data_IF_947111723228
#
_entry.id   IF_947111723228
#
_cell.length_a   1.000
_cell.length_b   1.000
_cell.length_c   1.000
_cell.angle_alpha   90.00
_cell.angle_beta   90.00
_cell.angle_gamma   90.00
#
_symmetry.space_group_name_H-M   'P 1'
#
loop_
_entity.id
_entity.type
_entity.pdbx_description
1 polymer ?
#
# COMPACT_ATOMS: atom_id res chain seq x y z
N UNK A 1 8.46 -19.08 0.44
CA UNK A 1 8.43 -17.73 -0.66
C UNK A 1 9.51 -17.00 0.17
N UNK A 2 10.54 -16.87 -0.57
CA UNK A 2 11.67 -15.96 -0.88
C UNK A 2 10.62 -14.30 -0.75
N UNK A 3 11.43 -13.42 -0.35
CA UNK A 3 11.20 -12.28 -0.83
C UNK A 3 11.24 -11.92 -1.69
N UNK A 4 10.28 -12.04 -2.97
CA UNK A 4 10.52 -11.32 -4.45
C UNK A 4 10.70 -10.43 -4.53
N UNK A 5 10.95 -9.41 -3.94
CA UNK A 5 11.01 -8.30 -4.25
C UNK A 5 12.73 -7.64 -4.01
N UNK A 6 13.56 -8.60 -3.56
CA UNK A 6 14.96 -8.81 -3.58
C UNK A 6 15.30 -9.26 -4.86
N UNK A 7 14.94 -10.38 -5.40
CA UNK A 7 15.24 -10.94 -6.72
C UNK A 7 15.76 -10.14 -7.97
N UNK A 8 16.32 -10.56 -8.71
CA UNK A 8 16.38 -10.04 -10.03
C UNK A 8 15.44 -10.36 -10.84
N UNK A 9 14.70 -8.91 -11.79
CA UNK A 9 13.97 -8.72 -12.58
C UNK A 9 13.99 -10.01 -13.69
N UNK A 10 14.85 -10.92 -13.71
CA UNK A 10 15.03 -11.71 -15.13
C UNK A 10 14.23 -13.01 -14.24
N UNK A 11 14.91 -13.68 -12.96
CA UNK A 11 14.19 -14.68 -12.33
C UNK A 11 12.80 -13.79 -11.74
N UNK A 12 12.41 -12.92 -11.54
CA UNK A 12 10.87 -13.16 -11.09
C UNK A 12 9.99 -13.41 -12.06
N UNK A 13 10.18 -12.71 -13.44
CA UNK A 13 9.97 -13.05 -14.88
C UNK A 13 9.47 -13.89 -15.54
N UNK A 14 11.15 -14.96 -14.63
CA UNK A 14 10.63 -16.63 -15.27
C UNK A 14 10.16 -17.10 -14.45
N UNK A 15 10.13 -17.18 -12.95
CA UNK A 15 8.96 -17.62 -11.56
C UNK A 15 7.32 -17.38 -12.24
N UNK A 16 7.44 -16.36 -12.43
CA UNK A 16 6.09 -16.18 -12.90
C UNK A 16 5.36 -16.50 -13.94
N UNK A 17 6.29 -16.72 -15.03
CA UNK A 17 5.69 -17.51 -15.65
C UNK A 17 5.96 -18.48 -15.76
N UNK A 18 6.44 -19.43 -15.04
CA UNK A 18 6.45 -20.79 -15.29
C UNK A 18 5.51 -20.71 -14.39
N UNK A 19 4.91 -20.70 -13.45
CA UNK A 19 3.40 -20.01 -12.49
C UNK A 19 2.13 -19.89 -13.42
N UNK A 20 2.50 -19.00 -14.45
CA UNK A 20 0.81 -19.05 -15.19
C UNK A 20 1.15 -20.20 -16.41
N UNK A 21 2.38 -21.02 -16.82
CA UNK A 21 2.15 -22.02 -17.41
C UNK A 21 1.54 -23.23 -16.42
N UNK A 22 1.77 -23.53 -15.49
CA UNK A 22 1.66 -24.38 -14.30
C UNK A 22 -0.25 -24.58 -14.36
N UNK A 23 -0.27 -23.24 -14.18
CA UNK A 23 -1.83 -22.46 -14.14
C UNK A 23 -2.93 -23.04 -15.45
N UNK A 24 -2.07 -22.73 -17.08
CA UNK A 24 -2.56 -22.97 -17.97
C UNK A 24 -3.12 -24.59 -18.14
N UNK A 25 -1.87 -25.43 -17.61
CA UNK A 25 -1.92 -26.46 -17.47
C UNK A 25 -3.07 -27.15 -16.82
N UNK A 26 -2.81 -26.88 -15.39
CA UNK A 26 -3.83 -27.60 -14.91
C UNK A 26 -4.70 -26.81 -14.58
N UNK A 27 -5.18 -25.74 -14.97
CA UNK A 27 -6.71 -25.49 -14.78
C UNK A 27 -7.46 -25.06 -16.06
N UNK A 28 -6.35 -25.15 -17.33
CA UNK A 28 -7.08 -24.57 -18.35
C UNK A 28 -6.69 -23.08 -18.28
N UNK A 29 -6.72 -22.50 -17.48
CA UNK A 29 -6.44 -20.57 -17.92
C UNK A 29 -5.09 -20.33 -17.27
N UNK A 30 -4.45 -19.11 -16.94
CA UNK A 30 -3.95 -18.33 -15.94
C UNK A 30 -4.73 -17.16 -15.16
N UNK A 31 -4.89 -16.97 -14.01
CA UNK A 31 -5.59 -15.98 -13.35
C UNK A 31 -5.09 -14.75 -14.24
N UNK A 32 -5.85 -13.31 -13.96
CA UNK A 32 -5.33 -12.41 -14.08
C UNK A 32 -5.07 -11.58 -12.81
N UNK A 33 -5.07 -12.09 -11.70
CA UNK A 33 -4.42 -11.55 -10.22
C UNK A 33 -3.75 -12.03 -9.87
N UNK A 34 -2.62 -10.81 -9.38
CA UNK A 34 -1.27 -11.20 -8.36
C UNK A 34 -1.58 -10.88 -7.41
N UNK A 35 -0.87 -11.59 -6.29
CA UNK A 35 -0.40 -11.27 -4.74
C UNK A 35 1.02 -11.15 -4.46
N UNK A 36 1.10 -10.09 -4.66
CA UNK A 36 2.82 -9.48 -4.13
C UNK A 36 2.82 -10.47 -2.37
N UNK A 37 4.11 -11.50 -2.91
CA UNK A 37 4.21 -11.91 -0.95
C UNK A 37 4.47 -11.09 -0.35
N UNK A 38 4.11 -11.54 0.93
CA UNK A 38 4.21 -10.55 1.78
C UNK A 38 3.58 -9.38 1.66
N UNK A 39 3.04 -8.92 0.62
CA UNK A 39 2.45 -7.95 0.35
C UNK A 39 3.47 -6.49 -0.25
N UNK A 40 4.51 -6.93 -0.62
CA UNK A 40 5.92 -6.21 -0.63
C UNK A 40 6.11 -6.08 -2.41
N UNK A 41 5.91 -4.80 -2.88
CA UNK A 41 6.58 -4.51 -4.18
C UNK A 41 7.25 -3.23 -4.24
N UNK A 42 8.05 -3.03 -5.35
CA UNK A 42 8.55 -2.29 -6.20
C UNK A 42 8.09 -1.88 -7.42
N UNK A 43 8.30 -0.54 -7.99
CA UNK A 43 8.28 -0.39 -9.24
C UNK A 43 8.75 -0.79 -9.89
N UNK A 44 9.65 -1.54 -9.72
CA UNK A 44 9.78 -2.53 -10.99
C UNK A 44 9.48 -3.69 -11.14
N UNK A 45 8.93 -4.46 -9.78
CA UNK A 45 8.03 -5.62 -9.87
C UNK A 45 6.60 -5.51 -10.11
N UNK A 46 6.47 -4.41 -9.89
CA UNK A 46 4.66 -3.61 -10.53
C UNK A 46 4.45 -3.57 -12.20
N UNK A 47 5.93 -3.20 -12.78
CA UNK A 47 6.44 -3.31 -14.09
C UNK A 47 6.20 -4.66 -14.70
N UNK A 48 7.08 -5.38 -13.92
CA UNK A 48 7.21 -6.99 -14.57
C UNK A 48 5.48 -7.19 -13.99
N UNK A 49 5.03 -7.37 -13.17
CA UNK A 49 3.29 -7.58 -13.12
C UNK A 49 2.41 -7.10 -14.06
N UNK A 50 2.48 -6.18 -14.93
CA UNK A 50 2.12 -5.38 -15.75
C UNK A 50 2.57 -6.09 -17.04
N UNK A 51 4.24 -6.18 -17.36
CA UNK A 51 4.40 -6.82 -18.50
C UNK A 51 3.92 -8.46 -19.00
N UNK A 52 3.54 -8.98 -17.88
CA UNK A 52 2.90 -10.16 -17.97
C UNK A 52 1.55 -10.26 -17.78
N UNK A 53 0.56 -8.89 -18.24
CA UNK A 53 -0.87 -8.73 -18.43
C UNK A 53 -1.70 -9.12 -17.48
N UNK A 54 -1.04 -9.11 -15.77
CA UNK A 54 -1.86 -9.42 -14.75
C UNK A 54 -2.64 -7.52 -14.74
N UNK A 55 -3.79 -7.98 -14.60
CA UNK A 55 -5.20 -6.63 -14.54
C UNK A 55 -5.27 -6.35 -12.98
N UNK A 56 -4.81 -6.70 -12.11
CA UNK A 56 -5.34 -6.58 -10.45
C UNK A 56 -3.54 -7.28 -9.78
N UNK A 57 -3.02 -6.30 -9.06
CA UNK A 57 -2.32 -7.18 -8.12
C UNK A 57 -2.63 -6.04 -6.75
N UNK A 58 -2.64 -7.13 -5.33
CA UNK A 58 -2.72 -7.04 -4.36
C UNK A 58 -1.34 -7.04 -3.37
N UNK A 59 -1.47 -6.00 -2.90
CA UNK A 59 -0.82 -5.63 -1.36
C UNK A 59 -1.23 -5.89 -0.02
N UNK A 60 -0.39 -5.39 1.00
CA UNK A 60 -0.82 -6.07 2.28
C UNK A 60 -0.94 -4.63 3.40
N UNK A 61 -1.02 -3.23 2.33
CA UNK A 61 -1.42 -1.82 2.79
C UNK A 61 -2.96 -1.91 3.41
N UNK A 62 -3.29 -1.22 4.64
CA UNK A 62 -4.89 -1.23 4.95
C UNK A 62 -5.36 -0.50 3.83
N UNK A 63 -6.50 -0.10 3.15
CA UNK A 63 -7.71 0.64 2.89
C UNK A 63 -8.49 -0.23 2.08
N UNK A 64 -9.72 1.12 1.72
CA UNK A 64 -10.74 0.20 0.52
C UNK A 64 -10.81 0.50 -0.43
N UNK A 65 -10.56 -0.61 -1.33
CA UNK A 65 -10.92 -0.04 -2.56
C UNK A 65 -11.51 0.85 -3.36
N UNK A 66 -11.00 1.08 -4.44
CA UNK A 66 -11.64 2.18 -4.93
C UNK A 66 -11.29 2.56 -6.54
N UNK A 67 -12.13 2.91 -7.41
CA UNK A 67 -11.32 3.35 -9.22
C UNK A 67 -10.20 4.68 -8.91
N UNK A 68 -9.86 5.17 -7.81
CA UNK A 68 -8.89 6.21 -7.79
C UNK A 68 -7.47 4.91 -7.52
N UNK A 69 -7.90 4.16 -7.02
CA UNK A 69 -6.41 3.28 -6.32
C UNK A 69 -5.62 2.78 -7.94
N UNK A 70 -4.23 2.51 -7.82
CA UNK A 70 -3.59 1.95 -8.49
C UNK A 70 -4.21 0.35 -8.73
N UNK A 71 -4.40 -0.23 -10.03
CA UNK A 71 -4.91 -1.71 -10.13
C UNK A 71 -3.77 -2.61 -9.52
N UNK A 72 -2.58 -2.37 -9.79
CA UNK A 72 -1.32 -3.13 -9.85
C UNK A 72 -0.79 -3.25 -8.33
N UNK A 73 -1.57 -2.38 -7.12
CA UNK A 73 -1.46 -2.37 -5.41
C UNK A 73 -2.47 -2.27 -5.10
N UNK A 74 -3.27 -2.73 -5.24
CA UNK A 74 -5.15 -3.11 -4.09
C UNK A 74 -4.78 -3.03 -2.71
N UNK A 75 -4.98 -2.21 -2.28
CA UNK A 75 -5.06 -2.24 -0.46
C UNK A 75 -5.92 -3.38 -0.25
N UNK A 76 -5.65 -4.40 1.29
CA UNK A 76 -6.48 -4.84 1.63
C UNK A 76 -6.60 -5.02 3.84
N UNK A 77 -7.34 -5.32 3.87
CA UNK A 77 -7.02 -5.27 5.90
C UNK A 77 -6.78 -7.23 5.99
N UNK A 78 -5.83 -7.41 6.54
CA UNK A 78 -5.51 -8.45 7.13
C UNK A 78 -6.11 -9.25 8.55
N UNK A 79 -6.79 -10.34 7.99
CA UNK A 79 -7.42 -11.05 9.00
C UNK A 79 -6.82 -12.26 9.41
N UNK A 80 -6.14 -11.96 10.47
CA UNK A 80 -5.70 -13.15 10.89
C UNK A 80 -5.36 -13.36 12.89
N UNK A 81 -4.90 -14.34 13.35
CA UNK A 81 -4.89 -14.58 14.71
C UNK A 81 -4.33 -12.97 15.84
N UNK A 82 -3.79 -12.16 15.16
CA UNK A 82 -3.73 -10.66 15.80
C UNK A 82 -4.78 -10.00 15.85
N UNK A 83 -5.29 -10.03 14.11
CA UNK A 83 -6.02 -8.87 13.83
C UNK A 83 -7.66 -9.65 13.69
N UNK A 84 -8.15 -10.40 14.14
CA UNK A 84 -9.36 -11.39 13.88
C UNK A 84 -10.43 -11.16 14.56
N UNK A 85 -10.13 -10.41 15.54
CA UNK A 85 -11.39 -9.63 16.45
C UNK A 85 -12.32 -9.22 16.12
N UNK A 86 -13.68 -9.99 16.06
CA UNK A 86 -14.50 -9.50 15.47
C UNK A 86 -15.16 -7.73 15.79
N UNK A 87 -15.07 -6.95 16.51
CA UNK A 87 -14.86 -5.67 17.06
C UNK A 87 -14.39 -4.97 15.85
N UNK A 88 -12.76 -5.52 15.26
CA UNK A 88 -12.13 -4.51 14.21
C UNK A 88 -13.11 -5.55 12.88
N UNK A 89 -13.54 -6.21 13.06
CA UNK A 89 -14.21 -7.13 11.36
C UNK A 89 -14.89 -5.93 11.11
N UNK A 90 -16.01 -6.01 12.35
CA UNK A 90 -17.43 -5.10 12.20
C UNK A 90 -16.40 -3.27 11.68
N UNK A 91 -16.12 -2.86 12.44
CA UNK A 91 -14.94 -1.41 11.82
C UNK A 91 -14.67 -1.47 10.81
N UNK A 92 -13.66 -2.36 9.88
CA UNK A 92 -13.11 -2.54 8.95
C UNK A 92 -14.27 -2.42 7.32
N UNK A 93 -15.57 -2.98 8.00
CA UNK A 93 -16.47 -3.20 7.23
C UNK A 93 -17.31 -1.90 6.79
N UNK A 94 -17.11 -1.17 7.40
CA UNK A 94 -17.86 0.35 7.92
C UNK A 94 -16.71 0.87 6.92
N UNK A 95 -15.48 1.01 6.77
CA UNK A 95 -14.60 1.66 6.77
C UNK A 95 -14.92 2.29 5.13
N UNK A 96 -14.62 3.38 4.64
CA UNK A 96 -14.88 4.29 3.47
C UNK A 96 -13.34 4.40 2.42
N UNK A 97 -13.41 4.18 1.45
CA UNK A 97 -12.81 4.54 0.49
C UNK A 97 -12.09 5.80 0.50
N UNK A 98 -10.44 5.81 0.56
CA UNK A 98 -10.31 7.44 0.71
C UNK A 98 -9.26 7.55 -0.52
N UNK A 99 -9.73 7.84 -1.78
CA UNK A 99 -9.83 8.51 -2.59
C UNK A 99 -8.54 9.39 -2.66
N UNK A 100 -7.67 9.38 -3.51
CA UNK A 100 -6.18 10.42 -3.85
C UNK A 100 -5.94 10.15 -5.63
N UNK A 101 -5.09 11.28 -5.70
CA UNK A 101 -4.81 11.42 -6.85
C UNK A 101 -3.60 10.75 -7.40
N UNK A 102 -2.48 10.95 -6.50
CA UNK A 102 -0.91 10.67 -6.28
C UNK A 102 -0.29 10.62 -4.98
N UNK A 103 0.39 9.49 -4.82
CA UNK A 103 1.16 9.36 -3.10
C UNK A 103 2.94 9.36 -3.71
N UNK A 104 3.45 10.40 -3.28
CA UNK A 104 5.04 10.58 -3.67
C UNK A 104 6.28 9.89 -2.58
N UNK A 105 6.82 8.98 -2.77
CA UNK A 105 7.17 8.60 -4.10
C UNK A 105 6.42 7.87 -4.24
N UNK A 106 6.39 6.91 -5.69
CA UNK A 106 5.82 6.34 -6.00
C UNK A 106 6.77 4.65 -5.89
N UNK A 107 7.71 4.51 -5.91
CA UNK A 107 8.24 3.48 -4.98
C UNK A 107 8.35 2.95 -3.85
N UNK A 108 7.70 1.93 -3.57
CA UNK A 108 7.17 1.61 -2.43
C UNK A 108 8.46 0.21 -1.73
N UNK A 109 9.53 0.69 -2.65
CA UNK A 109 11.05 -0.33 -1.91
C UNK A 109 12.10 0.97 -1.83
N UNK A 110 12.35 1.45 -0.51
CA UNK A 110 13.33 1.85 0.04
C UNK A 110 14.31 1.87 0.16
N UNK A 111 15.89 2.49 -0.47
CA UNK A 111 16.85 2.26 0.17
C UNK A 111 17.65 2.88 1.55
N UNK A 112 18.41 2.77 1.59
CA UNK A 112 19.10 3.14 2.81
C UNK A 112 18.80 4.46 3.25
N UNK A 113 19.94 5.25 1.75
CA UNK A 113 19.52 6.36 1.71
C UNK A 113 18.17 7.21 1.55
N UNK A 114 17.33 6.74 1.18
CA UNK A 114 15.82 7.08 1.03
C UNK A 114 14.65 6.67 2.24
N UNK A 115 15.32 6.44 2.83
CA UNK A 115 14.78 6.08 4.60
C UNK A 115 14.92 7.14 5.73
N UNK A 116 13.63 8.52 5.80
CA UNK A 116 12.79 8.15 5.69
C UNK A 116 12.35 9.15 4.38
N UNK A 117 11.18 8.66 3.66
CA UNK A 117 10.83 9.25 2.32
C UNK A 117 10.24 10.59 2.91
N UNK A 118 10.30 11.50 1.80
CA UNK A 118 9.17 12.83 1.94
C UNK A 118 7.86 12.38 1.24
N UNK A 119 7.01 11.78 1.96
CA UNK A 119 5.75 11.51 1.45
C UNK A 119 5.26 12.47 1.47
N UNK A 120 4.54 12.93 0.12
CA UNK A 120 3.52 13.48 -0.14
C UNK A 120 2.13 12.78 -0.82
N UNK A 121 0.92 13.15 -0.60
CA UNK A 121 -0.05 12.93 -1.09
C UNK A 121 -1.28 13.76 -1.49
N UNK A 122 -1.74 13.75 -2.97
CA UNK A 122 -2.19 14.68 -3.55
C UNK A 122 -3.60 13.77 -3.68
N UNK A 123 -4.75 14.63 -3.51
CA UNK A 123 -6.42 14.69 -3.19
C UNK A 123 -6.80 15.14 -4.44
N UNK A 124 -7.76 14.77 -4.82
CA UNK A 124 -8.66 15.30 -6.04
C UNK A 124 -9.08 16.53 -5.91
N UNK A 125 -9.50 17.31 -6.36
CA UNK A 125 -9.89 18.80 -6.10
C UNK A 125 -11.60 19.04 -5.70
N UNK A 126 -12.08 19.42 -4.34
CA UNK A 126 -13.15 19.36 -4.53
C UNK A 126 -13.99 17.96 -4.22
N UNK A 127 -13.35 16.75 -4.17
CA UNK A 127 -14.15 15.71 -3.57
C UNK A 127 -14.37 15.42 -2.32
N UNK A 128 -13.45 15.64 -1.16
CA UNK A 128 -13.29 15.42 0.21
C UNK A 128 -12.44 16.16 0.38
N UNK A 129 -13.19 17.38 1.36
CA UNK A 129 -11.73 18.15 2.58
C UNK A 129 -11.58 17.19 3.70
N UNK A 130 -10.26 17.55 2.95
CA UNK A 130 -9.04 16.77 3.68
C UNK A 130 -8.62 17.55 5.50
N UNK A 131 -9.55 18.79 5.31
CA UNK A 131 -8.61 19.64 6.65
C UNK A 131 -8.19 18.82 8.40
N UNK A 132 -9.17 18.14 8.12
CA UNK A 132 -9.56 17.24 9.76
C UNK A 132 -8.39 15.86 9.40
N UNK A 133 -7.69 15.71 8.14
CA UNK A 133 -7.26 14.37 8.07
C UNK A 133 -6.32 13.70 9.27
N UNK A 134 -6.37 13.12 9.74
CA UNK A 134 -4.99 12.50 10.44
C UNK A 134 -4.14 11.15 10.28
N UNK A 135 -2.90 11.57 10.23
CA UNK A 135 -2.02 10.48 10.18
C UNK A 135 -0.92 10.08 11.11
N UNK A 136 -0.73 8.43 11.04
CA UNK A 136 -0.04 7.94 11.87
C UNK A 136 0.96 7.31 11.33
N UNK A 137 1.81 6.96 11.83
CA UNK A 137 3.30 5.98 11.39
C UNK A 137 4.33 4.93 12.23
N UNK A 138 4.71 4.35 12.18
CA UNK A 138 5.65 3.40 12.87
C UNK A 138 6.61 4.03 12.63
N UNK A 139 7.10 5.52 12.17
CA UNK A 139 8.63 5.61 12.58
C UNK A 139 9.29 5.50 13.55
N UNK A 140 10.83 5.39 13.77
CA UNK A 140 11.39 5.13 15.07
C UNK A 140 11.05 3.94 16.07
N UNK A 141 10.14 2.90 14.62
CA UNK A 141 9.69 1.27 15.22
C UNK A 141 8.33 1.94 16.47
N UNK A 142 7.75 2.94 16.53
CA UNK A 142 6.71 3.00 17.48
C UNK A 142 5.41 3.94 17.06
N UNK A 143 4.43 3.09 16.87
CA UNK A 143 3.02 4.12 16.55
C UNK A 143 2.92 5.08 17.13
N UNK A 144 2.58 6.28 15.97
CA UNK A 144 2.84 7.86 16.99
C UNK A 144 1.33 8.26 16.03
N UNK A 145 0.86 9.62 16.27
CA UNK A 145 0.55 10.89 15.47
C UNK A 145 1.71 11.32 14.90
N UNK A 146 1.90 11.29 13.08
CA UNK A 146 2.80 11.85 12.40
C UNK A 146 2.06 13.35 12.27
N UNK A 147 3.27 14.39 12.08
CA UNK A 147 2.74 15.49 11.93
C UNK A 147 2.89 15.34 10.23
N UNK A 148 1.79 16.90 10.34
CA UNK A 148 1.35 16.79 8.79
C UNK A 148 1.36 18.17 8.34
N UNK A 149 2.07 18.76 7.20
CA UNK A 149 1.72 19.93 6.53
C UNK A 149 0.93 20.02 5.10
N UNK A 150 0.14 20.83 5.30
CA UNK A 150 -0.54 21.56 3.83
C UNK A 150 0.24 21.89 3.32
N UNK A 151 0.40 21.64 2.14
CA UNK A 151 1.19 22.02 1.09
C UNK A 151 0.20 23.40 0.39
N UNK A 152 -0.86 22.45 -0.21
CA UNK A 152 -2.28 23.62 -0.65
C UNK A 152 -3.59 22.73 0.34
N UNK A 153 -4.58 23.33 -0.52
CA UNK A 153 -5.86 22.93 0.13
C UNK A 153 -6.32 20.92 0.01
N UNK A 154 -5.55 20.77 -1.33
CA UNK A 154 -5.68 19.31 -1.87
C UNK A 154 -4.28 17.99 -1.51
N UNK A 155 -3.18 18.96 -1.31
CA UNK A 155 -2.09 18.17 -1.04
C UNK A 155 -1.45 18.00 0.36
N UNK A 156 -0.99 17.71 1.18
CA UNK A 156 -0.69 16.98 2.43
C UNK A 156 0.90 16.31 1.94
N UNK A 157 1.64 16.79 3.09
CA UNK A 157 2.99 16.17 3.17
C UNK A 157 2.99 15.73 4.46
N UNK A 158 3.52 14.42 4.70
CA UNK A 158 3.61 13.74 5.92
C UNK A 158 4.94 13.82 6.37
N UNK A 159 5.46 14.23 7.60
CA UNK A 159 6.92 15.04 8.03
C UNK A 159 7.16 13.63 9.08
N UNK A 160 7.53 13.25 8.37
CA UNK A 160 8.71 12.09 9.11
C UNK A 160 10.08 12.40 10.10
N UNK A 161 9.69 12.44 11.62
CA UNK A 161 10.98 12.56 11.91
C UNK A 161 11.68 11.48 12.24
N UNK A 162 12.07 9.88 12.07
CA UNK A 162 12.95 9.13 12.14
C UNK A 162 12.80 8.12 11.61
N UNK A 163 13.96 7.71 10.65
CA UNK A 163 13.86 6.90 9.84
C UNK A 163 12.84 5.64 10.32
N UNK A 164 12.09 5.00 9.68
CA UNK A 164 11.12 3.05 10.23
C UNK A 164 12.88 2.24 10.22
N UNK A 165 12.79 2.15 11.30
CA UNK A 165 13.79 0.89 12.03
C UNK A 165 13.21 -0.29 12.04
N UNK A 166 11.91 -0.85 10.87
CA UNK A 166 11.70 -2.37 10.91
C UNK A 166 11.61 -2.76 9.56
N UNK A 167 11.33 -3.88 9.09
CA UNK A 167 10.83 -4.79 7.50
C UNK A 167 9.88 -3.39 6.95
N UNK A 168 8.74 -2.83 7.57
CA UNK A 168 8.00 -1.93 7.03
C UNK A 168 7.99 -1.07 7.43
N UNK A 169 8.12 0.34 6.57
CA UNK A 169 7.51 1.54 7.03
C UNK A 169 5.92 1.82 6.88
N UNK A 170 5.13 1.78 7.71
CA UNK A 170 3.50 2.31 7.57
C UNK A 170 3.20 3.72 7.93
N UNK A 171 2.11 4.12 7.26
CA UNK A 171 1.62 5.18 7.56
C UNK A 171 0.14 4.77 7.16
N UNK A 172 -1.08 4.88 8.17
CA UNK A 172 -1.79 5.28 7.80
C UNK A 172 -2.99 6.65 8.09
N UNK A 173 -3.31 7.21 6.91
CA UNK A 173 -4.54 8.61 7.38
C UNK A 173 -5.45 7.92 7.49
N UNK A 174 -6.50 8.91 8.03
CA UNK A 174 -7.83 8.29 8.46
C UNK A 174 -8.74 10.13 8.42
N UNK A 175 -9.89 10.03 7.87
CA UNK A 175 -10.98 11.34 8.23
C UNK A 175 -12.33 10.51 8.82
N UNK A 176 -12.85 11.77 9.43
CA UNK A 176 -14.16 11.00 10.62
C UNK A 176 -15.23 11.85 9.45
N UNK A 177 -16.07 11.02 8.00
CA UNK A 177 -17.32 11.47 7.61
C UNK A 177 -18.18 12.26 8.97
N UNK A 178 -18.95 13.01 8.16
CA UNK A 178 -20.37 13.42 9.17
C UNK A 178 -21.17 12.23 8.97
N UNK A 179 -21.17 11.27 8.30
CA UNK A 179 -21.92 10.13 7.89
C UNK A 179 -21.69 8.75 9.05
N UNK A 180 -20.75 9.66 10.16
CA UNK A 180 -19.84 8.44 11.07
C UNK A 180 -19.31 7.62 10.94
N UNK A 181 -18.57 7.59 9.65
CA UNK A 181 -17.84 6.29 9.13
C UNK A 181 -16.12 7.31 8.79
N UNK A 182 -15.33 5.92 8.46
CA UNK A 182 -13.93 6.55 8.71
C UNK A 182 -13.52 6.35 7.33
N UNK A 183 -13.23 7.39 6.60
CA UNK A 183 -12.43 7.20 5.25
C UNK A 183 -11.06 6.55 5.88
N UNK A 184 -10.29 5.57 4.79
CA UNK A 184 -9.03 5.24 5.33
C UNK A 184 -8.05 4.62 4.33
N UNK A 185 -6.75 5.30 4.27
CA UNK A 185 -6.04 5.57 3.43
C UNK A 185 -4.03 4.84 4.02
N UNK A 186 -3.83 3.69 4.10
CA UNK A 186 -2.17 2.90 4.34
C UNK A 186 -1.46 2.86 3.09
N UNK A 187 -0.14 3.38 3.65
CA UNK A 187 0.71 3.22 2.98
C UNK A 187 1.97 2.29 3.48
N UNK A 188 2.65 1.67 2.35
CA UNK A 188 3.08 0.84 2.99
C UNK A 188 4.68 0.78 2.32
N UNK A 189 5.25 1.42 2.81
CA UNK A 189 7.28 1.00 2.13
C UNK A 189 7.84 -0.02 2.98
N UNK A 190 8.88 -1.00 2.29
CA UNK A 190 9.41 -2.27 2.69
C UNK A 190 11.07 -1.04 2.18
N UNK A 191 11.53 -1.51 3.67
CA UNK A 191 13.17 -1.21 3.87
C UNK A 191 14.05 -2.52 3.36
N UNK A 192 15.19 -1.97 2.64
CA UNK A 192 15.58 -3.32 1.98
C UNK A 192 17.34 -3.45 2.83
N UNK A 193 16.93 -3.20 3.90
CA UNK A 193 18.16 -3.69 5.24
C UNK A 193 17.81 -4.31 6.53
N UNK A 194 16.75 -4.72 6.47
CA UNK A 194 15.92 -5.45 7.54
C UNK A 194 15.49 -6.85 7.00
#
# INVERSE_FOLDING_TARGET
HEYLIDWEDHKIKSDLKASMQIFKKELGYSPKIFSYPFGEYSSNLKKIVDDLDFEFAFGQHSGVIDPTKDFLELPRFPINEKYGELKRFKSILQTLPFPYEKITPENRYLKENDNPPEIKIKFFENLINIKNINCYSNEGNVWRKSDIQFVNKNELMILLKEKFKSERGRINCSLWEESGKWRWLGIQYVIKEY
#
